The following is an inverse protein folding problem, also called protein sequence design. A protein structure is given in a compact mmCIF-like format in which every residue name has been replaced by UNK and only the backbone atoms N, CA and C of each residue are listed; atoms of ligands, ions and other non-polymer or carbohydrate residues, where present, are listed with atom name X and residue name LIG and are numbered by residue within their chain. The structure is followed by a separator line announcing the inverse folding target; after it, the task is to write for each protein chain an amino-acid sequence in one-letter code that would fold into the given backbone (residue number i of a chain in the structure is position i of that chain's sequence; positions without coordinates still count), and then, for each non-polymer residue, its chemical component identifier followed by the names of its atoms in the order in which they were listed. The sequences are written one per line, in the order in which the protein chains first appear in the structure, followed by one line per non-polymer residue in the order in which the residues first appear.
data_IF_194712726560
#
_entry.id   IF_194712726560
#
_cell.length_a   1.000
_cell.length_b   1.000
_cell.length_c   1.000
_cell.angle_alpha   90.00
_cell.angle_beta   90.00
_cell.angle_gamma   90.00
#
_symmetry.space_group_name_H-M   'P 1'
#
loop_
_entity.id
_entity.type
_entity.pdbx_description
1 polymer ?
#
# COMPACT_ATOMS: atom_id res chain seq x y z
N UNK A 1 -9.05 57.28 -1.84
CA UNK A 1 -9.86 55.70 -1.22
C UNK A 1 -8.78 54.76 -1.57
N UNK A 2 -7.94 54.23 -0.74
CA UNK A 2 -7.36 53.19 -0.91
C UNK A 2 -7.84 52.22 -0.97
N UNK A 3 -7.94 51.47 -1.92
CA UNK A 3 -8.62 49.99 -1.71
C UNK A 3 -7.81 48.94 -0.70
N UNK A 4 -8.40 49.16 0.84
CA UNK A 4 -7.80 47.83 1.49
C UNK A 4 -7.90 46.71 0.60
N UNK A 5 -6.82 45.87 0.50
CA UNK A 5 -6.72 44.58 -0.15
C UNK A 5 -7.19 43.69 1.53
N UNK A 6 -8.36 43.35 1.55
CA UNK A 6 -8.81 42.51 2.45
C UNK A 6 -7.92 40.80 2.76
N UNK A 7 -7.03 40.69 3.23
CA UNK A 7 -6.36 39.18 3.62
C UNK A 7 -7.46 38.33 3.17
N UNK A 8 -7.22 37.03 2.94
CA UNK A 8 -7.96 35.62 2.55
C UNK A 8 -8.53 35.84 3.55
N UNK A 9 -9.29 34.87 3.83
CA UNK A 9 -10.42 34.90 4.82
C UNK A 9 -9.57 33.01 5.18
N UNK A 10 -9.20 32.70 4.80
CA UNK A 10 -9.21 30.82 4.69
C UNK A 10 -7.51 30.73 4.56
N UNK A 11 -6.56 30.11 5.22
CA UNK A 11 -5.93 30.20 5.34
C UNK A 11 -5.18 29.14 3.65
N UNK A 12 -5.95 28.18 3.34
CA UNK A 12 -5.69 27.62 2.17
C UNK A 12 -5.79 28.17 1.28
N UNK A 13 -5.77 29.81 1.15
CA UNK A 13 -6.10 30.91 -0.02
C UNK A 13 -4.81 32.02 0.79
N UNK A 14 -4.90 31.95 1.55
CA UNK A 14 -3.65 32.61 2.21
C UNK A 14 -2.25 32.19 2.21
N UNK A 15 -2.31 31.01 2.19
CA UNK A 15 -1.09 30.69 2.32
C UNK A 15 -0.31 30.64 3.17
N UNK A 16 -0.36 31.46 4.46
CA UNK A 16 0.25 31.44 5.76
C UNK A 16 1.35 31.03 5.72
N UNK A 17 2.08 29.66 5.60
CA UNK A 17 3.02 28.62 6.00
C UNK A 17 4.20 29.23 4.77
N UNK A 18 3.73 28.95 3.47
CA UNK A 18 4.83 29.74 2.53
C UNK A 18 5.70 30.65 2.97
N UNK A 19 5.52 31.49 4.02
CA UNK A 19 6.77 32.59 4.02
C UNK A 19 7.62 31.93 5.30
N UNK A 20 7.41 30.42 5.31
CA UNK A 20 8.47 29.42 6.05
C UNK A 20 9.37 28.51 5.15
N UNK A 21 8.93 28.36 3.52
CA UNK A 21 9.47 28.05 2.68
C UNK A 21 10.56 28.76 1.79
N UNK A 22 11.46 27.69 1.20
CA UNK A 22 12.39 28.68 0.57
C UNK A 22 11.24 28.90 -0.84
N UNK A 23 11.81 29.80 -1.48
CA UNK A 23 10.98 29.78 -2.48
C UNK A 23 11.35 28.52 -3.51
N UNK A 24 12.95 28.33 -3.79
CA UNK A 24 13.36 27.38 -4.85
C UNK A 24 12.30 25.97 -4.17
N UNK A 25 11.48 25.25 -3.18
CA UNK A 25 10.90 24.43 -2.82
C UNK A 25 8.98 24.70 -3.25
N UNK A 26 8.60 25.87 -3.22
CA UNK A 26 7.20 26.25 -4.01
C UNK A 26 7.12 26.79 -5.87
N UNK A 27 8.28 26.65 -5.86
CA UNK A 27 8.38 27.12 -7.54
C UNK A 27 8.49 25.27 -7.95
N UNK A 28 8.84 24.78 -7.06
CA UNK A 28 9.73 23.26 -7.73
C UNK A 28 8.07 22.75 -8.39
N UNK A 29 8.83 22.43 -9.70
CA UNK A 29 7.34 21.17 -10.10
C UNK A 29 7.04 20.02 -9.70
N UNK A 30 5.86 19.65 -9.70
CA UNK A 30 5.91 18.34 -9.07
C UNK A 30 5.51 17.27 -10.35
N UNK A 31 6.60 16.48 -9.76
CA UNK A 31 7.08 14.97 -11.06
C UNK A 31 5.75 14.49 -11.73
N UNK A 32 5.78 14.29 -12.71
CA UNK A 32 4.60 13.71 -13.40
C UNK A 32 5.02 11.94 -13.87
N UNK A 33 4.71 11.60 -12.87
CA UNK A 33 5.06 10.18 -12.73
C UNK A 33 4.39 9.28 -11.53
N UNK A 34 4.27 8.06 -11.48
CA UNK A 34 3.96 7.44 -10.06
C UNK A 34 5.05 7.44 -9.02
N UNK A 35 4.19 7.16 -8.03
CA UNK A 35 5.30 7.13 -6.91
C UNK A 35 5.97 6.21 -7.21
N UNK A 36 5.76 4.92 -7.62
CA UNK A 36 7.16 4.08 -8.06
C UNK A 36 8.09 4.47 -8.66
N UNK A 37 7.52 5.16 -9.69
CA UNK A 37 8.46 5.60 -10.52
C UNK A 37 9.55 6.78 -10.16
N UNK A 38 8.67 7.57 -8.99
CA UNK A 38 9.40 8.91 -8.33
C UNK A 38 10.68 7.91 -7.72
N UNK A 39 10.22 7.26 -7.16
CA UNK A 39 11.22 6.07 -5.92
C UNK A 39 12.62 5.62 -6.82
N UNK A 40 12.02 4.98 -7.67
CA UNK A 40 12.92 4.49 -9.08
C UNK A 40 14.30 5.60 -9.11
N UNK A 41 13.72 6.68 -10.04
CA UNK A 41 14.37 7.97 -10.28
C UNK A 41 15.41 8.30 -9.70
N UNK A 42 14.78 8.72 -8.27
CA UNK A 42 15.78 9.32 -7.08
C UNK A 42 16.82 8.15 -6.82
N UNK A 43 16.48 7.23 -6.66
CA UNK A 43 17.12 6.06 -6.11
C UNK A 43 18.14 5.06 -6.89
N UNK A 44 18.30 5.64 -8.57
CA UNK A 44 18.83 4.90 -9.65
C UNK A 44 20.30 4.85 -9.20
N UNK A 45 21.03 5.56 -9.10
CA UNK A 45 21.93 5.10 -8.50
C UNK A 45 22.68 4.93 -6.73
N UNK A 46 21.70 4.33 -5.91
CA UNK A 46 21.41 4.10 -4.68
C UNK A 46 21.23 2.98 -4.51
N UNK A 47 21.18 2.20 -5.65
CA UNK A 47 20.80 0.48 -5.85
C UNK A 47 21.37 -0.25 -4.69
N UNK A 48 22.62 -0.36 -4.00
CA UNK A 48 23.46 -0.85 -3.02
C UNK A 48 22.90 -0.26 -1.84
N UNK A 49 22.23 0.76 -1.64
CA UNK A 49 22.11 0.97 -0.48
C UNK A 49 20.99 0.44 0.10
N UNK A 50 20.73 0.80 1.59
CA UNK A 50 19.33 0.16 2.27
C UNK A 50 18.80 0.85 2.16
N UNK A 51 17.00 0.10 1.80
CA UNK A 51 15.80 0.99 1.19
C UNK A 51 14.76 0.64 2.23
N UNK A 52 15.00 -0.54 2.93
CA UNK A 52 14.41 -1.17 4.35
C UNK A 52 15.03 -2.05 5.11
N UNK A 53 14.45 -2.02 6.16
CA UNK A 53 15.46 -2.82 7.91
C UNK A 53 13.93 -2.88 8.26
N UNK A 54 13.92 -4.46 8.80
CA UNK A 54 13.21 -5.04 8.96
C UNK A 54 13.31 -6.06 10.24
N UNK A 55 13.49 -5.72 11.85
CA UNK A 55 13.68 -7.02 12.54
C UNK A 55 15.41 -6.81 12.35
N UNK A 56 16.65 -5.93 11.71
CA UNK A 56 17.97 -6.19 11.37
C UNK A 56 18.18 -6.30 10.20
N UNK A 57 17.12 -6.99 9.39
CA UNK A 57 17.05 -7.38 7.84
C UNK A 57 16.91 -6.37 6.97
N UNK A 58 18.14 -5.99 6.64
CA UNK A 58 18.34 -5.07 5.50
C UNK A 58 17.93 -5.60 4.29
N UNK A 59 17.20 -4.72 3.33
CA UNK A 59 16.92 -4.79 1.58
C UNK A 59 17.50 -3.57 1.14
N UNK A 60 18.08 -3.82 0.34
CA UNK A 60 18.64 -2.72 -0.42
C UNK A 60 17.62 -2.32 -1.78
N UNK A 61 17.85 -0.63 -2.37
CA UNK A 61 16.81 -0.52 -3.46
C UNK A 61 16.60 -0.98 -4.51
N UNK A 62 17.43 -2.13 -4.77
CA UNK A 62 18.00 -3.26 -5.84
C UNK A 62 16.87 -4.13 -5.41
N UNK A 63 16.84 -4.71 -4.05
CA UNK A 63 15.95 -5.95 -3.72
C UNK A 63 14.47 -5.42 -3.91
N UNK A 64 14.48 -3.75 -3.15
CA UNK A 64 12.99 -3.25 -3.38
C UNK A 64 12.44 -3.24 -4.83
N UNK A 65 13.07 -2.63 -5.88
CA UNK A 65 12.50 -2.55 -7.16
C UNK A 65 12.48 -4.11 -7.41
N UNK A 66 13.26 -5.24 -7.44
CA UNK A 66 12.93 -6.57 -8.15
C UNK A 66 11.75 -7.04 -6.96
N UNK A 67 11.43 -7.05 -5.99
CA UNK A 67 10.10 -7.58 -5.16
C UNK A 67 9.07 -6.71 -5.74
N UNK A 68 9.26 -5.56 -5.89
CA UNK A 68 7.98 -4.60 -6.49
C UNK A 68 7.68 -5.36 -7.83
N UNK A 69 8.29 -5.42 -8.55
CA UNK A 69 8.13 -5.85 -10.06
C UNK A 69 7.83 -7.40 -9.84
N UNK A 70 8.39 -8.49 -9.39
CA UNK A 70 7.62 -9.90 -9.13
C UNK A 70 6.23 -9.55 -8.49
N UNK A 71 5.92 -8.39 -7.63
CA UNK A 71 4.57 -8.28 -7.07
C UNK A 71 3.66 -8.36 -7.91
N UNK A 72 4.12 -6.84 -8.64
CA UNK A 72 3.05 -5.98 -9.68
C UNK A 72 3.02 -7.56 -10.70
N UNK A 73 4.01 -8.18 -11.41
CA UNK A 73 4.21 -9.22 -11.78
C UNK A 73 2.63 -10.68 -11.50
N UNK A 74 2.83 -10.84 -10.50
CA UNK A 74 2.00 -12.05 -9.80
C UNK A 74 0.48 -11.43 -9.25
N UNK A 75 0.21 -9.88 -9.28
CA UNK A 75 -1.28 -9.06 -9.09
C UNK A 75 -1.94 -9.37 -10.80
N UNK A 76 -0.90 -9.37 -11.37
CA UNK A 76 -1.43 -9.77 -13.13
C UNK A 76 -1.91 -11.38 -13.59
N UNK A 77 -1.22 -12.09 -12.70
CA UNK A 77 -1.61 -13.78 -12.45
C UNK A 77 -2.58 -13.72 -12.14
N UNK A 78 -3.17 -12.95 -11.10
CA UNK A 78 -4.84 -13.33 -10.23
C UNK A 78 -5.54 -12.61 -11.01
N UNK A 79 -5.47 -11.80 -12.18
CA UNK A 79 -6.55 -11.20 -12.97
C UNK A 79 -6.29 -9.40 -12.70
N UNK A 80 -5.69 -8.85 -11.84
CA UNK A 80 -5.93 -7.31 -10.85
C UNK A 80 -5.90 -6.67 -12.16
N UNK A 81 -6.38 -5.43 -12.52
CA UNK A 81 -6.60 -4.56 -13.51
C UNK A 81 -5.72 -3.30 -12.81
N UNK A 82 -5.61 -2.22 -13.82
CA UNK A 82 -6.12 -0.88 -13.79
C UNK A 82 -7.64 -0.42 -13.23
N UNK A 83 -7.47 0.25 -11.83
CA UNK A 83 -8.67 0.89 -11.28
C UNK A 83 -9.44 -0.08 -10.55
N UNK A 84 -8.69 -1.55 -10.41
CA UNK A 84 -9.01 -2.51 -9.06
C UNK A 84 -9.00 -2.01 -7.94
N UNK A 85 -9.52 -2.41 -6.41
CA UNK A 85 -9.14 -1.73 -5.16
C UNK A 85 -8.89 -2.97 -4.87
N UNK A 86 -7.60 -3.26 -3.59
CA UNK A 86 -7.29 -3.90 -3.24
C UNK A 86 -7.05 -4.20 -1.79
N UNK A 87 -7.80 -4.73 -0.72
CA UNK A 87 -8.01 -4.45 0.74
C UNK A 87 -7.29 -5.27 1.47
N UNK A 88 -5.80 -4.21 2.28
CA UNK A 88 -4.65 -4.98 2.92
C UNK A 88 -5.30 -4.61 4.06
N UNK A 89 -5.48 -5.96 5.10
CA UNK A 89 -5.84 -5.44 6.65
C UNK A 89 -4.43 -6.35 7.15
N UNK A 90 -3.08 -5.14 7.38
CA UNK A 90 -2.31 -5.57 8.07
C UNK A 90 -0.99 -4.55 8.53
N UNK A 91 -0.29 -4.93 9.85
CA UNK A 91 1.01 -3.83 9.73
C UNK A 91 1.60 -3.89 8.63
N UNK A 92 2.52 -3.03 8.52
CA UNK A 92 3.22 -2.41 7.64
C UNK A 92 4.81 -3.38 8.00
N UNK A 93 4.66 -4.64 6.61
CA UNK A 93 6.06 -5.46 6.64
C UNK A 93 6.66 -5.28 5.20
N UNK A 94 7.53 -5.36 4.71
CA UNK A 94 8.31 -5.33 3.18
C UNK A 94 7.11 -6.25 2.47
N UNK A 95 6.36 -7.13 2.94
CA UNK A 95 4.82 -7.22 1.80
C UNK A 95 4.36 -6.45 1.58
N UNK A 96 3.64 -5.60 2.40
CA UNK A 96 2.74 -5.15 2.37
C UNK A 96 3.25 -3.57 1.50
N UNK A 97 4.71 -3.38 1.62
CA UNK A 97 5.77 -2.03 0.97
C UNK A 97 5.80 -2.27 -0.73
N UNK A 98 6.06 -4.32 -0.59
CA UNK A 98 5.89 -4.21 -2.23
C UNK A 98 4.85 -4.29 -3.04
N UNK A 99 3.23 -4.56 -2.38
CA UNK A 99 2.12 -4.72 -2.28
C UNK A 99 1.84 -3.28 -3.11
N UNK A 100 1.93 -1.75 -2.21
CA UNK A 100 1.93 -0.48 -2.31
C UNK A 100 2.53 -0.15 -3.40
N UNK A 101 3.73 -0.43 -3.74
CA UNK A 101 4.14 0.10 -5.37
C UNK A 101 4.03 -1.16 -6.30
N UNK A 102 3.48 -2.15 -6.10
CA UNK A 102 3.18 -3.16 -7.15
C UNK A 102 1.63 -2.51 -7.70
N UNK A 103 0.91 -2.53 -6.94
CA UNK A 103 -0.24 -1.73 -7.05
C UNK A 103 -0.18 -0.18 -7.78
N UNK A 104 0.21 0.30 -7.66
CA UNK A 104 0.63 1.73 -7.76
C UNK A 104 1.52 1.48 -9.21
N UNK A 105 2.10 0.70 -9.47
CA UNK A 105 2.75 0.00 -10.73
C UNK A 105 2.05 -0.41 -11.70
N UNK A 106 0.94 -1.14 -11.54
CA UNK A 106 -0.50 -1.26 -12.23
C UNK A 106 -1.83 -0.56 -12.36
N UNK A 107 -1.36 0.51 -11.59
CA UNK A 107 -2.40 1.47 -11.62
C UNK A 107 -4.21 0.55 -11.40
N UNK A 108 -3.99 0.01 -9.93
CA UNK A 108 -4.62 -0.57 -8.75
C UNK A 108 -4.59 0.23 -7.91
N UNK A 109 -5.42 0.21 -6.96
CA UNK A 109 -5.56 1.02 -5.34
C UNK A 109 -5.85 0.02 -4.42
N UNK A 110 -4.65 0.86 -3.44
CA UNK A 110 -4.06 -0.28 -2.41
C UNK A 110 -5.73 0.59 -1.15
N UNK A 111 -6.07 0.02 -0.21
CA UNK A 111 -7.10 -0.24 0.45
C UNK A 111 -6.59 -0.68 1.53
N UNK A 112 -5.87 0.58 2.97
CA UNK A 112 -5.44 0.64 4.10
C UNK A 112 -5.82 0.53 5.05
N UNK A 113 -6.46 -1.21 5.81
CA UNK A 113 -7.31 -1.34 7.16
C UNK A 113 -6.44 -1.38 8.11
N UNK A 114 -6.53 -1.43 9.26
CA UNK A 114 -6.27 -1.66 10.78
C UNK A 114 -6.17 -2.68 11.20
N UNK A 115 -5.11 -3.47 11.02
CA UNK A 115 -6.24 -5.06 11.38
C UNK A 115 -6.38 -5.23 12.62
N UNK A 116 -6.46 -4.51 14.21
CA UNK A 116 -6.89 -3.64 14.96
C UNK A 116 -8.38 -4.06 14.83
N UNK A 117 -8.82 -3.65 14.31
CA UNK A 117 -10.69 -3.57 14.07
C UNK A 117 -11.29 -4.96 14.10
N UNK A 118 -12.79 -4.45 14.69
CA UNK A 118 -13.44 -5.69 14.56
C UNK A 118 -14.01 -6.19 13.40
N UNK A 119 -14.63 -7.43 13.53
CA UNK A 119 -15.18 -8.69 12.41
C UNK A 119 -16.23 -7.56 11.25
N UNK A 120 -16.83 -6.54 12.11
CA UNK A 120 -17.66 -5.83 11.44
C UNK A 120 -17.33 -4.47 10.38
N UNK A 121 -15.76 -3.62 11.56
CA UNK A 121 -15.36 -2.49 10.55
C UNK A 121 -14.58 -3.28 9.90
N UNK A 122 -13.65 -4.48 9.96
CA UNK A 122 -12.57 -5.00 8.18
C UNK A 122 -13.88 -5.05 7.69
N UNK A 123 -15.52 -6.06 7.97
CA UNK A 123 -16.10 -5.82 6.46
C UNK A 123 -16.58 -4.65 5.91
N UNK A 124 -17.00 -3.76 6.76
CA UNK A 124 -17.49 -2.13 6.08
C UNK A 124 -16.54 -1.82 5.08
N UNK A 125 -14.97 -1.83 5.84
CA UNK A 125 -13.90 -1.21 4.67
C UNK A 125 -13.75 -2.07 3.54
N UNK A 126 -14.55 -3.48 3.74
CA UNK A 126 -13.64 -4.33 2.03
C UNK A 126 -15.22 -3.74 1.19
N UNK A 127 -16.59 -3.95 1.76
CA UNK A 127 -17.66 -3.69 1.42
C UNK A 127 -17.63 -1.75 0.41
N UNK A 128 -17.28 -1.17 1.40
CA UNK A 128 -16.84 0.47 0.90
C UNK A 128 -16.06 0.46 -0.54
N UNK A 129 -15.09 -0.29 -0.86
CA UNK A 129 -14.31 -0.19 -2.32
C UNK A 129 -15.02 -1.65 -2.73
N UNK A 130 -15.43 -2.27 -2.84
CA UNK A 130 -15.88 -3.45 -3.60
C UNK A 130 -14.60 -4.20 -4.00
N UNK A 131 -14.02 -4.49 -2.82
CA UNK A 131 -12.34 -5.31 -3.09
C UNK A 131 -12.86 -6.41 -3.32
N UNK A 132 -12.63 -7.35 -4.16
CA UNK A 132 -12.19 -8.97 -4.37
C UNK A 132 -10.95 -9.48 -4.44
N UNK A 133 -9.86 -8.60 -3.57
CA UNK A 133 -8.86 -9.40 -3.20
C UNK A 133 -8.76 -8.65 -1.91
N UNK A 134 -8.18 -9.82 -0.83
CA UNK A 134 -8.07 -8.94 0.43
C UNK A 134 -6.18 -9.67 0.98
N UNK A 135 -5.30 -9.20 1.48
CA UNK A 135 -4.22 -9.20 2.04
C UNK A 135 -4.39 -8.99 3.26
N UNK A 136 -4.24 -10.50 4.07
CA UNK A 136 -4.18 -9.98 5.76
C UNK A 136 -2.46 -10.75 6.01
N UNK A 137 -2.61 -10.67 7.40
CA UNK A 137 -1.78 -11.48 8.25
C UNK A 137 -2.12 -12.66 8.54
N UNK A 138 -1.38 -13.99 8.50
CA UNK A 138 -1.67 -15.01 9.05
C UNK A 138 -2.46 -14.93 10.42
N UNK A 139 -2.00 -14.47 11.69
CA UNK A 139 -2.19 -14.31 12.55
C UNK A 139 -3.61 -13.22 13.11
N UNK A 140 -3.76 -12.36 12.33
CA UNK A 140 -5.32 -11.70 11.49
C UNK A 140 -6.15 -12.61 11.03
N UNK A 141 -5.72 -13.97 10.32
CA UNK A 141 -6.59 -14.60 9.20
C UNK A 141 -8.12 -14.99 9.61
N UNK A 142 -8.00 -15.19 10.63
CA UNK A 142 -9.78 -15.82 11.38
C UNK A 142 -10.54 -14.97 11.65
N UNK A 143 -10.17 -13.62 11.95
CA UNK A 143 -10.71 -11.94 11.94
C UNK A 143 -11.42 -11.67 10.24
N UNK A 144 -10.30 -11.53 9.60
CA UNK A 144 -10.23 -11.65 8.25
C UNK A 144 -11.38 -12.34 6.76
N UNK A 145 -11.35 -13.87 7.24
CA UNK A 145 -12.40 -14.98 6.77
C UNK A 145 -13.48 -14.67 7.82
N UNK A 146 -13.72 -14.00 9.01
CA UNK A 146 -15.66 -13.99 9.22
C UNK A 146 -15.91 -12.61 8.39
N UNK A 147 -15.30 -11.44 8.04
CA UNK A 147 -15.64 -10.64 7.62
C UNK A 147 -15.38 -10.54 6.51
N UNK A 148 -14.82 -11.20 5.34
CA UNK A 148 -15.14 -11.70 3.58
C UNK A 148 -15.85 -12.10 3.44
N UNK A 149 -16.94 -13.00 4.56
CA UNK A 149 -17.79 -14.13 4.02
C UNK A 149 -18.95 -13.13 3.56
N UNK A 150 -19.41 -12.23 3.87
CA UNK A 150 -20.36 -11.61 3.40
C UNK A 150 -20.39 -10.14 1.86
N UNK A 151 -18.78 -10.36 1.80
CA UNK A 151 -18.55 -9.68 0.55
C UNK A 151 -18.07 -10.40 -0.91
N UNK A 152 -17.91 -9.51 -1.65
CA UNK A 152 -17.10 -9.94 -2.89
C UNK A 152 -15.84 -10.65 -3.03
N UNK A 153 -15.11 -10.29 -1.81
CA UNK A 153 -13.63 -11.25 -1.62
C UNK A 153 -14.07 -12.86 -2.57
N UNK A 154 -13.14 -12.25 -3.93
CA UNK A 154 -12.79 -13.90 -4.33
C UNK A 154 -11.60 -14.35 -3.96
N UNK A 155 -10.83 -13.71 -3.37
CA UNK A 155 -8.81 -14.70 -3.41
C UNK A 155 -8.75 -13.05 -1.44
N UNK A 156 -7.92 -14.42 -1.28
CA UNK A 156 -7.38 -13.78 0.14
C UNK A 156 -5.77 -14.66 -0.20
N UNK A 157 -4.49 -13.65 0.18
CA UNK A 157 -3.57 -13.31 0.25
C UNK A 157 -2.92 -13.36 1.66
N UNK A 158 -2.28 -14.56 2.18
CA UNK A 158 -1.64 -14.80 3.60
C UNK A 158 -0.20 -14.03 3.55
N UNK A 159 -0.11 -13.18 4.32
CA UNK A 159 1.58 -12.90 4.91
C UNK A 159 1.54 -13.46 6.13
N UNK A 160 2.79 -14.49 6.14
CA UNK A 160 3.32 -14.35 7.51
C UNK A 160 4.62 -13.35 7.96
N UNK A 161 4.36 -12.48 9.29
CA UNK A 161 5.69 -11.79 10.03
C UNK A 161 6.76 -12.66 9.91
N UNK A 162 6.87 -13.71 10.01
CA UNK A 162 8.31 -14.61 9.59
C UNK A 162 8.85 -14.36 8.19
N UNK A 163 8.11 -14.27 6.84
CA UNK A 163 8.49 -14.04 5.94
C UNK A 163 9.66 -13.62 5.07
N UNK A 164 9.68 -12.01 5.73
CA UNK A 164 11.03 -11.37 5.68
C UNK A 164 11.78 -11.14 7.14
N UNK A 165 11.75 -11.85 7.86
CA UNK A 165 12.25 -12.17 8.72
C UNK A 165 13.86 -12.23 8.70
N UNK A 166 15.00 -12.26 9.66
CA UNK A 166 16.35 -12.67 9.25
C UNK A 166 15.84 -14.42 9.69
N UNK A 167 16.76 -15.24 9.26
CA UNK A 167 16.31 -16.52 9.52
C UNK A 167 16.43 -17.34 10.97
N UNK A 168 16.74 -16.81 11.81
CA UNK A 168 17.30 -17.28 13.05
C UNK A 168 15.78 -16.96 13.67
N UNK A 169 15.44 -15.70 13.60
CA UNK A 169 14.11 -14.83 14.11
C UNK A 169 13.14 -15.91 13.33
N UNK A 170 13.17 -15.80 12.30
CA UNK A 170 11.54 -16.57 11.42
C UNK A 170 11.87 -18.06 12.17
N UNK A 171 12.70 -18.71 12.16
CA UNK A 171 12.96 -20.06 13.13
C UNK A 171 12.57 -20.18 14.35
N UNK A 172 12.43 -19.19 15.14
CA UNK A 172 12.24 -19.13 16.44
C UNK A 172 10.90 -18.67 16.46
N UNK A 173 10.40 -17.78 15.56
CA UNK A 173 8.83 -16.98 15.48
C UNK A 173 8.30 -18.54 15.21
N UNK A 174 8.47 -19.26 14.38
CA UNK A 174 7.54 -20.10 13.64
C UNK A 174 7.41 -21.51 14.77
N UNK A 175 8.64 -21.69 15.64
CA UNK A 175 8.37 -22.42 16.81
C UNK A 175 7.36 -22.17 17.91
N UNK A 176 7.35 -20.74 18.32
CA UNK A 176 6.66 -20.08 19.43
C UNK A 176 5.44 -19.90 19.06
N UNK A 177 5.31 -19.73 17.77
CA UNK A 177 3.57 -19.29 16.95
C UNK A 177 3.33 -20.31 16.00
N UNK A 178 3.13 -21.21 16.09
CA UNK A 178 2.93 -22.50 15.31
C UNK A 178 1.39 -21.98 14.32
N UNK A 179 1.09 -21.77 13.26
CA UNK A 179 0.13 -21.64 11.96
C UNK A 179 -0.69 -22.29 12.50
N UNK A 180 -2.14 -22.28 13.46
CA UNK A 180 -2.86 -23.65 13.62
C UNK A 180 -4.17 -22.93 12.53
N UNK A 181 -4.16 -22.04 11.92
CA UNK A 181 -4.79 -21.45 10.93
C UNK A 181 -5.91 -22.54 9.51
N UNK A 182 -7.13 -22.98 9.66
CA UNK A 182 -7.72 -23.83 8.79
C UNK A 182 -8.03 -22.99 7.59
N UNK A 183 -7.11 -22.76 6.55
CA UNK A 183 -7.40 -21.82 5.46
C UNK A 183 -8.30 -22.56 4.54
N UNK A 184 -9.10 -21.60 3.93
CA UNK A 184 -10.16 -22.35 2.61
C UNK A 184 -9.36 -22.31 1.48
N UNK A 185 -9.93 -22.60 0.73
CA UNK A 185 -9.25 -23.03 -0.91
C UNK A 185 -9.57 -21.86 -1.29
N UNK A 186 -9.67 -20.60 -1.08
CA UNK A 186 -9.77 -19.27 -1.99
C UNK A 186 -8.37 -18.46 -1.37
N UNK A 187 -7.41 -19.27 -0.44
CA UNK A 187 -6.01 -18.15 0.05
C UNK A 187 -5.10 -19.25 -0.55
N UNK A 188 -4.35 -18.00 -0.82
CA UNK A 188 -2.82 -18.26 -1.47
C UNK A 188 -1.97 -17.71 -0.43
N UNK A 189 -0.90 -18.13 -0.49
CA UNK A 189 0.60 -18.14 0.45
C UNK A 189 1.40 -16.89 -0.09
N UNK A 190 1.69 -15.72 0.59
CA UNK A 190 2.77 -14.92 -0.39
C UNK A 190 3.08 -15.51 -1.44
N UNK A 191 4.35 -16.32 -0.94
CA UNK A 191 5.17 -17.22 -1.43
C UNK A 191 4.76 -18.22 -3.07
N UNK A 192 3.93 -18.31 -2.50
CA UNK A 192 3.20 -19.35 -3.93
C UNK A 192 2.41 -18.06 -4.54
N UNK A 193 1.77 -16.87 -4.11
CA UNK A 193 1.52 -15.75 -5.05
C UNK A 193 2.67 -14.99 -6.13
N UNK A 194 3.82 -15.20 -5.27
CA UNK A 194 4.82 -14.45 -6.10
C UNK A 194 5.12 -15.72 -7.12
N UNK A 195 5.27 -16.22 -6.74
CA UNK A 195 5.39 -17.23 -7.62
C UNK A 195 4.83 -17.91 -9.40
N UNK A 196 3.65 -17.32 -9.06
CA UNK A 196 2.02 -17.06 -10.07
C UNK A 196 2.74 -15.96 -11.00
N UNK A 197 3.16 -14.84 -10.77
CA UNK A 197 3.85 -13.68 -11.40
C UNK A 197 4.99 -13.93 -12.75
N UNK A 198 5.37 -15.40 -12.50
CA UNK A 198 6.96 -15.88 -13.53
C UNK A 198 6.91 -15.63 -14.81
N UNK A 199 5.30 -15.42 -15.39
CA UNK A 199 5.36 -15.36 -17.06
C UNK A 199 4.80 -14.09 -16.98
N UNK A 200 4.37 -13.45 -16.18
CA UNK A 200 3.73 -11.73 -16.53
C UNK A 200 4.27 -11.14 -16.33
N UNK A 201 4.04 -9.38 -17.27
CA UNK A 201 4.23 -8.39 -17.63
C UNK A 201 5.11 -7.51 -16.36
N UNK A 202 5.89 -7.40 -16.23
CA UNK A 202 6.94 -6.27 -14.93
C UNK A 202 6.86 -5.03 -15.83
N UNK A 203 5.70 -4.31 -16.59
CA UNK A 203 5.59 -3.41 -16.77
C UNK A 203 4.95 -2.17 -15.93
N UNK A 204 5.56 -0.88 -15.74
CA UNK A 204 4.22 -0.18 -14.98
C UNK A 204 2.88 0.06 -16.41
N UNK A 205 1.89 0.73 -15.84
CA UNK A 205 1.22 1.69 -16.42
C UNK A 205 1.65 3.16 -16.92
N UNK A 206 1.48 3.39 -18.02
CA UNK A 206 1.56 4.69 -17.92
C UNK A 206 0.87 5.59 -16.95
N UNK A 207 1.84 6.27 -16.30
CA UNK A 207 1.19 7.44 -15.34
C UNK A 207 0.11 8.59 -15.54
N UNK A 208 -0.71 8.60 -14.53
CA UNK A 208 -2.64 9.07 -14.90
C UNK A 208 -2.48 9.95 -13.33
N UNK A 209 -2.44 11.38 -13.84
CA UNK A 209 -2.55 12.44 -12.82
C UNK A 209 -4.14 12.08 -12.03
N UNK A 210 -4.94 11.37 -12.26
CA UNK A 210 -6.30 11.07 -11.68
C UNK A 210 -6.62 9.99 -10.73
N UNK A 211 -4.90 8.97 -11.14
CA UNK A 211 -4.78 7.62 -10.44
C UNK A 211 -4.87 7.69 -8.96
N UNK A 212 -5.73 6.99 -8.17
CA UNK A 212 -5.59 6.53 -6.43
C UNK A 212 -4.69 5.66 -6.68
N UNK A 213 -3.74 5.67 -6.15
CA UNK A 213 -3.00 4.96 -5.45
C UNK A 213 -3.08 4.14 -3.97
N UNK A 214 -4.02 5.20 -3.43
CA UNK A 214 -3.75 4.16 -2.20
C UNK A 214 -5.62 4.94 -1.49
N UNK A 215 -6.22 4.38 -0.61
CA UNK A 215 -7.23 4.40 0.60
C UNK A 215 -6.58 4.67 1.90
N UNK A 216 -6.51 5.32 2.79
CA UNK A 216 -6.24 5.72 3.97
C UNK A 216 -7.58 6.27 4.79
N UNK A 217 -8.10 5.52 5.79
CA UNK A 217 -8.87 5.87 6.70
C UNK A 217 -9.14 6.45 7.90
N UNK A 218 -9.13 7.80 8.31
CA UNK A 218 -9.55 8.89 9.22
C UNK A 218 -10.22 8.37 10.59
N UNK A 219 -8.67 8.64 11.58
CA UNK A 219 -9.70 8.45 13.01
C UNK A 219 -10.29 9.41 13.23
N UNK A 220 -11.73 9.09 12.96
CA UNK A 220 -13.13 10.01 13.36
C UNK A 220 -13.06 9.80 14.42
N UNK A 221 -12.99 11.87 15.05
CA UNK A 221 -13.66 11.48 16.71
C UNK A 221 -15.49 11.36 16.97
N UNK A 222 -15.94 11.90 15.65
CA UNK A 222 -17.80 11.93 15.95
C UNK A 222 -18.36 11.38 14.56
N UNK A 223 -18.07 10.75 13.83
CA UNK A 223 -18.55 9.47 13.21
C UNK A 223 -17.86 8.18 12.60
N UNK A 224 -18.10 7.61 11.82
CA UNK A 224 -17.73 6.57 10.88
C UNK A 224 -16.55 6.98 10.48
N UNK A 225 -15.29 6.19 10.45
CA UNK A 225 -14.06 6.89 9.98
C UNK A 225 -14.58 7.02 8.08
N UNK A 226 -13.82 7.71 7.36
CA UNK A 226 -13.77 7.66 6.04
C UNK A 226 -12.47 7.27 5.61
N UNK A 227 -12.58 6.99 4.34
CA UNK A 227 -11.61 6.30 2.90
C UNK A 227 -11.14 7.99 2.77
N UNK A 228 -9.83 8.36 3.01
CA UNK A 228 -9.28 9.43 2.07
C UNK A 228 -8.36 8.87 0.94
N UNK A 229 -8.99 9.29 -0.22
CA UNK A 229 -8.27 8.41 -1.23
C UNK A 229 -6.76 9.87 -1.80
N UNK A 230 -5.85 9.28 -1.75
CA UNK A 230 -4.70 9.77 -2.47
C UNK A 230 -4.18 9.44 -3.76
N UNK A 231 -3.64 10.43 -4.52
CA UNK A 231 -3.13 10.32 -5.73
C UNK A 231 -1.72 10.10 -5.51
N UNK A 232 -0.75 9.85 -6.67
CA UNK A 232 0.65 9.97 -6.90
C UNK A 232 1.13 11.54 -7.19
N UNK A 233 0.60 12.12 -7.26
CA UNK A 233 0.72 13.89 -7.21
C UNK A 233 0.60 13.57 -5.56
N UNK A 234 -0.39 13.33 -4.43
CA UNK A 234 -0.14 13.62 -2.96
C UNK A 234 0.99 13.09 -2.34
N UNK A 235 1.37 11.89 -2.77
CA UNK A 235 2.80 11.37 -2.02
C UNK A 235 3.86 12.60 -2.90
N UNK A 236 3.91 12.66 -4.56
CA UNK A 236 5.27 13.26 -5.00
C UNK A 236 5.24 14.87 -4.38
N UNK A 237 4.37 14.80 -3.88
CA UNK A 237 4.38 16.71 -3.10
C UNK A 237 4.66 17.01 -1.70
N UNK A 238 5.30 15.45 -0.81
CA UNK A 238 5.64 15.76 0.27
C UNK A 238 7.26 15.24 0.21
#
# INVERSE_FOLDING_TARGET
MTTEQREPLYASTAKPWLKYYDQKYIDMPLPKCSAFEYLCHQNKNHLSETALEYYGRKFTFADLFVNVKKTAAAFRALGVKKGDIITVVSVMTPEVIYAFYAVDMIGATLNLVDPRYSVEGIHEYIEEVDSRLLICLNVTYERCHKAEKLTNVERVLVISPADSLPLHLAVGYKLTNPDKNRYKSNVIHWKDFIAQGKDQSMNAEPYDPQHACVVVHTGGTTGSPKGATLTDDCFNSL
#
